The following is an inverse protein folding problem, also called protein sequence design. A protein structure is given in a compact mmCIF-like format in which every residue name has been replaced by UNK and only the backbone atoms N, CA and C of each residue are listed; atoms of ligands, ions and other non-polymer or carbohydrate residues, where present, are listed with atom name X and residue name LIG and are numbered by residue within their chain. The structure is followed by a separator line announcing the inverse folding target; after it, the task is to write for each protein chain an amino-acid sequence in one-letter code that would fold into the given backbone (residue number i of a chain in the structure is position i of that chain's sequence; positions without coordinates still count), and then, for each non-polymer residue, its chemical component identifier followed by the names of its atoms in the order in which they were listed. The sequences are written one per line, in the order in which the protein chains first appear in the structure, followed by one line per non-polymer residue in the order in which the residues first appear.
data_IF_160747090105
#
_entry.id   IF_160747090105
#
_cell.length_a   1.000
_cell.length_b   1.000
_cell.length_c   1.000
_cell.angle_alpha   90.00
_cell.angle_beta   90.00
_cell.angle_gamma   90.00
#
_symmetry.space_group_name_H-M   'P 1'
#
loop_
_entity.id
_entity.type
_entity.pdbx_description
1 polymer ?
#
# COMPACT_ATOMS: atom_id res chain seq x y z
N UNK A 1 29.06 -66.98 35.19
CA UNK A 1 29.12 -68.35 35.32
C UNK A 1 27.71 -68.99 34.54
N UNK A 2 27.54 -68.86 33.71
CA UNK A 2 27.82 -70.33 32.55
C UNK A 2 27.49 -69.30 31.22
N UNK A 3 28.45 -70.11 30.31
CA UNK A 3 28.68 -69.20 28.79
C UNK A 3 28.34 -70.73 27.82
N UNK A 4 27.15 -70.01 26.75
CA UNK A 4 27.20 -71.46 25.57
C UNK A 4 25.56 -71.53 25.16
N UNK A 5 25.27 -71.82 24.28
CA UNK A 5 26.29 -71.89 22.57
C UNK A 5 25.27 -71.94 21.76
N UNK A 6 26.26 -71.91 21.01
CA UNK A 6 25.16 -71.76 19.13
C UNK A 6 24.99 -72.81 19.04
N UNK A 7 23.53 -73.16 17.95
CA UNK A 7 23.88 -73.57 17.03
C UNK A 7 23.12 -73.43 16.05
N UNK A 8 23.33 -73.24 14.03
CA UNK A 8 22.95 -72.99 13.13
C UNK A 8 22.27 -74.22 12.49
N UNK A 9 21.54 -73.75 12.12
CA UNK A 9 20.61 -74.53 10.35
C UNK A 9 19.21 -74.15 10.24
N UNK A 10 19.03 -74.00 8.99
CA UNK A 10 19.83 -74.06 7.37
C UNK A 10 18.23 -73.76 6.48
N UNK A 11 18.13 -73.15 5.39
CA UNK A 11 17.46 -72.75 4.28
C UNK A 11 16.55 -74.12 3.91
N UNK A 12 15.06 -73.17 3.68
CA UNK A 12 14.54 -74.35 3.35
C UNK A 12 13.02 -73.14 2.54
N UNK A 13 12.99 -73.27 1.31
CA UNK A 13 11.93 -73.34 0.58
C UNK A 13 10.89 -72.67 0.04
N UNK A 14 10.24 -72.35 -0.75
CA UNK A 14 9.01 -71.54 -0.88
C UNK A 14 7.72 -72.28 -1.06
N UNK A 15 7.02 -71.90 -0.53
CA UNK A 15 5.38 -72.06 -0.64
C UNK A 15 4.59 -71.08 -0.69
N UNK A 16 4.16 -70.86 -2.19
CA UNK A 16 3.04 -70.49 -3.09
C UNK A 16 1.65 -69.80 -2.02
N UNK A 17 2.07 -68.57 -2.65
CA UNK A 17 0.28 -67.86 -2.90
C UNK A 17 -0.95 -68.83 -1.57
N UNK A 18 -0.87 -67.75 -0.84
CA UNK A 18 -2.27 -67.40 -0.60
C UNK A 18 -2.63 -65.99 -1.01
N UNK A 19 -3.16 -65.42 -2.16
CA UNK A 19 -4.19 -64.70 -2.73
C UNK A 19 -5.72 -64.23 -2.06
N UNK A 20 -5.44 -64.19 -0.58
CA UNK A 20 -6.31 -64.08 0.08
C UNK A 20 -7.02 -62.45 -0.10
N UNK A 21 -8.28 -62.50 -0.45
CA UNK A 21 -8.78 -61.56 -0.81
C UNK A 21 -8.17 -59.82 -0.03
N UNK A 22 -7.46 -59.35 -0.46
CA UNK A 22 -7.06 -58.05 0.12
C UNK A 22 -8.65 -56.98 -0.38
N UNK A 23 -9.48 -57.21 0.28
CA UNK A 23 -10.73 -56.43 0.20
C UNK A 23 -10.20 -54.85 0.09
N UNK A 24 -10.30 -54.66 -1.37
CA UNK A 24 -9.70 -53.67 -1.78
C UNK A 24 -10.36 -52.36 -1.19
N UNK A 25 -9.73 -51.82 -0.33
CA UNK A 25 -10.36 -50.62 0.56
C UNK A 25 -9.85 -49.49 -0.81
N UNK A 26 -10.61 -49.32 -1.25
CA UNK A 26 -11.08 -47.96 -1.86
C UNK A 26 -10.48 -46.53 -1.32
N UNK A 27 -9.34 -46.35 -1.23
CA UNK A 27 -8.59 -45.67 -0.91
C UNK A 27 -9.66 -44.30 -0.92
N UNK A 28 -10.38 -44.22 -0.70
CA UNK A 28 -11.73 -42.97 -0.56
C UNK A 28 -10.69 -42.06 -0.68
N UNK A 29 -10.61 -41.47 -2.00
CA UNK A 29 -9.86 -40.17 -2.43
C UNK A 29 -10.22 -38.92 -1.24
N UNK A 30 -9.05 -38.46 -1.05
CA UNK A 30 -9.28 -36.85 -0.07
C UNK A 30 -10.70 -36.20 -0.30
N UNK A 31 -11.41 -36.21 0.69
CA UNK A 31 -12.67 -35.24 0.04
C UNK A 31 -12.49 -34.03 -0.70
N UNK A 32 -12.35 -33.60 -1.77
CA UNK A 32 -12.44 -32.44 -2.52
C UNK A 32 -12.21 -31.08 -1.27
N UNK A 33 -10.75 -30.37 -1.86
CA UNK A 33 -10.48 -29.19 -0.48
C UNK A 33 -11.62 -28.49 -0.94
N UNK A 34 -12.12 -27.85 0.98
CA UNK A 34 -13.58 -27.40 1.06
C UNK A 34 -13.05 -26.02 0.80
N UNK A 35 -14.45 -25.48 0.37
CA UNK A 35 -14.70 -24.47 -0.12
C UNK A 35 -13.44 -23.11 0.27
N UNK A 36 -12.35 -22.43 -0.60
CA UNK A 36 -12.23 -21.56 0.41
C UNK A 36 -13.02 -20.61 1.14
N UNK A 37 -12.45 -19.89 2.03
CA UNK A 37 -12.95 -18.96 2.48
C UNK A 37 -13.13 -17.72 2.12
N UNK A 38 -13.57 -16.60 2.14
CA UNK A 38 -13.87 -15.37 1.49
C UNK A 38 -12.60 -14.69 2.15
N UNK A 39 -12.08 -14.00 1.27
CA UNK A 39 -10.88 -13.33 1.24
C UNK A 39 -11.67 -11.57 1.62
N UNK A 40 -10.95 -11.49 2.75
CA UNK A 40 -11.07 -10.21 2.70
C UNK A 40 -9.89 -9.17 2.22
N UNK A 41 -9.13 -9.36 1.27
CA UNK A 41 -8.50 -8.85 0.08
C UNK A 41 -9.17 -9.03 -1.54
N UNK A 42 -9.63 -8.15 -1.60
CA UNK A 42 -10.49 -8.54 -3.40
C UNK A 42 -9.64 -7.61 -4.30
N UNK A 43 -9.19 -7.86 -5.66
CA UNK A 43 -8.21 -7.18 -6.40
C UNK A 43 -9.56 -6.13 -7.56
N UNK A 44 -8.98 -5.06 -7.88
CA UNK A 44 -9.86 -4.43 -8.88
C UNK A 44 -8.53 -3.95 -9.95
N UNK A 45 -9.23 -3.86 -10.81
CA UNK A 45 -8.19 -2.93 -12.11
C UNK A 45 -8.88 -1.53 -12.73
N UNK A 46 -7.92 -1.10 -12.84
CA UNK A 46 -8.17 0.63 -13.53
C UNK A 46 -8.10 0.49 -15.19
N UNK A 47 -8.26 -0.48 -15.77
CA UNK A 47 -8.58 -0.86 -17.05
C UNK A 47 -9.87 -1.07 -17.47
N UNK A 48 -10.62 -1.12 -16.18
CA UNK A 48 -12.16 -2.07 -16.27
C UNK A 48 -12.93 -1.21 -16.47
N UNK A 49 -12.71 0.23 -16.96
CA UNK A 49 -13.83 1.51 -16.11
C UNK A 49 -14.96 1.10 -17.22
N UNK A 50 -14.56 0.79 -18.19
CA UNK A 50 -15.59 1.15 -19.34
C UNK A 50 -17.00 0.99 -19.69
N UNK A 51 -17.10 0.21 -18.51
CA UNK A 51 -18.81 -0.63 -18.46
C UNK A 51 -18.91 -1.24 -16.64
N UNK A 52 -18.17 -1.14 -15.97
CA UNK A 52 -17.97 -1.63 -14.83
C UNK A 52 -18.62 -0.63 -13.56
N UNK A 53 -18.85 -1.34 -12.52
CA UNK A 53 -19.27 -0.61 -11.00
C UNK A 53 -18.00 -0.02 -10.99
N UNK A 54 -18.17 0.66 -10.59
CA UNK A 54 -16.82 2.02 -9.50
C UNK A 54 -16.13 1.80 -9.02
N UNK A 55 -15.29 1.15 -8.42
CA UNK A 55 -14.96 0.48 -6.97
C UNK A 55 -15.13 1.61 -6.07
N UNK A 56 -15.21 1.23 -4.80
CA UNK A 56 -15.94 1.72 -3.63
C UNK A 56 -15.54 1.28 -2.25
N UNK A 57 -15.68 1.93 -1.32
CA UNK A 57 -15.55 1.22 0.11
C UNK A 57 -16.41 2.54 1.06
N UNK A 58 -16.54 2.08 2.07
CA UNK A 58 -17.58 3.17 2.89
C UNK A 58 -16.65 2.75 4.21
N UNK A 59 -16.85 4.54 4.47
CA UNK A 59 -16.42 5.53 5.99
C UNK A 59 -17.41 5.45 6.74
N UNK A 60 -17.39 4.39 7.56
CA UNK A 60 -18.21 4.34 8.81
C UNK A 60 -17.95 4.97 10.38
N UNK A 61 -17.05 4.91 10.43
CA UNK A 61 -16.37 5.92 11.63
C UNK A 61 -16.89 7.10 11.36
N UNK A 62 -16.23 7.96 10.33
CA UNK A 62 -16.11 9.23 10.21
C UNK A 62 -14.53 10.08 10.41
N UNK A 63 -13.68 8.64 10.00
CA UNK A 63 -12.10 9.12 9.99
C UNK A 63 -11.61 8.23 9.01
N UNK A 64 -10.48 7.99 8.53
CA UNK A 64 -9.79 7.77 7.47
C UNK A 64 -8.14 7.82 7.99
N UNK A 65 -7.61 6.33 8.37
CA UNK A 65 -6.22 6.33 8.26
C UNK A 65 -5.85 6.06 6.80
N UNK A 66 -4.85 6.74 6.67
CA UNK A 66 -3.98 6.77 5.11
C UNK A 66 -2.56 6.54 5.43
N UNK A 67 -1.50 6.46 3.80
CA UNK A 67 -0.72 6.17 3.98
C UNK A 67 -0.39 4.75 3.80
N UNK A 68 0.84 4.59 4.73
CA UNK A 68 1.11 3.00 4.09
C UNK A 68 1.15 1.92 5.47
N UNK A 69 1.01 1.02 5.36
CA UNK A 69 0.77 0.06 6.58
C UNK A 69 1.25 0.45 7.89
N UNK A 70 2.36 0.80 8.49
CA UNK A 70 3.22 1.56 9.29
C UNK A 70 2.14 2.49 9.54
N UNK A 71 2.34 3.78 9.00
CA UNK A 71 1.54 4.98 9.31
C UNK A 71 0.22 4.56 9.82
N UNK A 72 -0.48 3.71 9.29
CA UNK A 72 -1.96 3.47 9.14
C UNK A 72 -2.37 2.59 10.64
N UNK A 73 -1.21 1.64 11.17
CA UNK A 73 -0.82 0.58 12.33
C UNK A 73 -0.52 2.03 13.72
N UNK A 74 0.29 2.71 12.95
CA UNK A 74 0.83 4.27 14.08
C UNK A 74 -0.77 4.94 14.14
N UNK A 75 -1.24 5.62 13.06
CA UNK A 75 -2.28 6.30 13.33
C UNK A 75 -3.49 5.79 14.50
N UNK A 76 -3.65 4.60 14.00
CA UNK A 76 -5.19 3.66 14.77
C UNK A 76 -4.64 4.30 16.15
N UNK A 77 -3.45 4.19 16.88
CA UNK A 77 -3.04 4.17 18.03
C UNK A 77 -3.01 5.53 18.61
N UNK A 78 -2.85 7.16 17.72
CA UNK A 78 -2.67 8.22 18.07
C UNK A 78 -4.34 9.08 18.27
N UNK A 79 -4.40 9.79 18.88
CA UNK A 79 -6.12 10.72 18.69
C UNK A 79 -5.47 11.92 17.52
N UNK A 80 -4.24 12.19 17.71
CA UNK A 80 -4.06 12.96 16.49
C UNK A 80 -4.58 12.80 14.80
N UNK A 81 -5.28 14.40 14.24
CA UNK A 81 -5.55 14.45 13.29
C UNK A 81 -5.29 15.12 12.40
N UNK A 82 -4.98 15.07 11.57
CA UNK A 82 -4.28 15.97 10.09
C UNK A 82 -6.13 16.52 9.57
N UNK A 83 -5.40 18.14 9.09
CA UNK A 83 -6.73 19.05 8.99
C UNK A 83 -6.00 20.11 7.72
N UNK A 84 -6.90 20.58 7.41
CA UNK A 84 -7.03 21.75 5.86
C UNK A 84 -5.72 22.61 6.59
N UNK A 85 -4.87 22.65 7.92
CA UNK A 85 -3.99 23.63 7.69
C UNK A 85 -2.54 23.04 7.15
N UNK A 86 -2.78 21.88 7.17
CA UNK A 86 -1.50 20.79 7.03
C UNK A 86 -0.99 21.08 7.78
N UNK A 87 0.70 20.00 7.99
CA UNK A 87 1.47 19.62 8.94
C UNK A 87 1.63 20.65 9.65
N UNK A 88 1.74 20.53 11.42
CA UNK A 88 1.80 21.35 12.15
C UNK A 88 3.65 21.13 12.12
N UNK A 89 3.88 19.78 12.13
CA UNK A 89 5.88 19.83 12.92
C UNK A 89 6.04 19.53 10.86
N UNK A 90 7.50 20.28 10.92
CA UNK A 90 8.29 19.98 10.16
C UNK A 90 9.52 19.43 10.00
N UNK A 91 9.85 18.30 9.76
CA UNK A 91 11.18 17.77 10.20
C UNK A 91 11.99 18.03 8.90
N UNK A 92 13.45 18.09 9.26
CA UNK A 92 14.72 18.30 8.12
C UNK A 92 15.05 17.37 8.41
N UNK A 93 15.27 16.44 7.64
CA UNK A 93 16.47 14.70 7.97
C UNK A 93 16.83 15.16 6.56
N UNK A 94 18.25 15.35 6.27
CA UNK A 94 19.15 15.99 5.23
C UNK A 94 18.63 17.04 4.60
N UNK A 95 18.67 16.32 2.86
CA UNK A 95 18.34 16.74 1.76
C UNK A 95 16.69 16.81 1.47
N UNK A 96 16.13 16.39 2.30
CA UNK A 96 14.52 15.94 2.41
C UNK A 96 14.08 16.87 3.18
N UNK A 97 12.86 17.25 2.69
CA UNK A 97 11.89 18.23 3.98
C UNK A 97 10.72 17.28 3.97
N UNK A 98 10.63 16.87 5.17
CA UNK A 98 9.52 15.98 5.87
C UNK A 98 8.77 16.83 6.46
N UNK A 99 7.63 16.29 6.64
CA UNK A 99 6.28 16.79 7.26
C UNK A 99 5.90 15.62 8.17
N UNK A 100 5.53 16.40 9.11
CA UNK A 100 4.87 15.10 10.33
C UNK A 100 3.36 14.75 10.05
N UNK A 101 2.71 14.25 9.52
CA UNK A 101 1.52 14.02 9.50
C UNK A 101 0.56 12.89 10.66
N UNK A 102 -0.32 12.85 11.15
CA UNK A 102 -1.11 12.11 12.21
C UNK A 102 -1.08 10.81 11.50
N UNK A 103 -1.34 10.88 10.15
CA UNK A 103 -2.06 9.74 8.71
C UNK A 103 -3.29 9.09 9.53
N UNK A 104 -4.11 10.30 10.32
CA UNK A 104 -5.07 9.93 10.53
C UNK A 104 -6.21 11.14 10.04
N UNK A 105 -7.39 11.43 9.01
CA UNK A 105 -8.18 12.30 9.42
C UNK A 105 -9.72 12.10 10.01
N UNK A 106 -10.32 13.40 9.73
CA UNK A 106 -11.84 13.37 10.00
C UNK A 106 -12.46 13.50 8.73
N UNK A 107 -12.92 12.55 8.71
CA UNK A 107 -13.07 11.65 7.43
C UNK A 107 -14.64 12.05 7.07
N UNK A 108 -15.44 12.39 5.64
CA UNK A 108 -16.81 12.35 5.57
C UNK A 108 -17.24 11.05 5.60
N UNK A 109 -18.31 11.01 6.48
CA UNK A 109 -18.81 9.18 6.21
C UNK A 109 -19.59 8.98 5.40
N UNK A 110 -19.84 7.54 4.54
CA UNK A 110 -20.79 7.08 3.59
C UNK A 110 -20.06 6.73 2.59
N UNK A 111 -20.25 6.82 1.39
CA UNK A 111 -19.31 6.12 0.34
C UNK A 111 -18.51 6.65 -0.54
N UNK A 112 -17.16 5.96 -0.42
CA UNK A 112 -15.93 6.65 -1.27
C UNK A 112 -15.84 6.23 -2.35
N UNK A 113 -15.66 6.61 -3.57
CA UNK A 113 -15.60 6.16 -4.88
C UNK A 113 -13.57 6.35 -4.98
N UNK A 114 -13.36 5.36 -6.07
CA UNK A 114 -11.97 5.16 -6.15
C UNK A 114 -12.25 5.13 -7.85
N UNK A 115 -11.11 5.96 -8.61
CA UNK A 115 -11.10 6.49 -9.86
C UNK A 115 -9.64 7.13 -10.46
N UNK A 116 -9.19 6.32 -11.83
CA UNK A 116 -8.21 6.13 -11.86
C UNK A 116 -8.02 7.71 -12.69
N UNK A 117 -7.11 8.12 -12.82
CA UNK A 117 -7.14 9.33 -13.64
C UNK A 117 -5.82 9.50 -14.57
N UNK A 118 -6.68 9.94 -15.90
CA UNK A 118 -5.42 10.15 -16.64
C UNK A 118 -4.92 11.64 -17.45
N UNK A 119 -4.31 11.16 -18.09
CA UNK A 119 -3.68 12.77 -19.05
C UNK A 119 -3.91 12.19 -20.18
N UNK A 120 -4.28 12.40 -21.23
CA UNK A 120 -4.67 12.22 -22.65
C UNK A 120 -4.99 10.46 -22.50
N UNK A 121 -4.27 9.35 -22.78
CA UNK A 121 -3.99 8.17 -21.95
C UNK A 121 -3.49 7.12 -21.26
N UNK A 122 -2.70 8.06 -21.06
CA UNK A 122 -1.38 8.06 -19.86
C UNK A 122 -2.40 8.07 -17.78
N UNK A 123 -2.41 6.49 -17.78
CA UNK A 123 -2.74 6.59 -16.45
C UNK A 123 -1.80 7.19 -14.83
N UNK A 124 -1.68 8.56 -14.89
CA UNK A 124 -1.30 9.45 -14.09
C UNK A 124 -1.36 9.31 -12.66
N UNK A 125 -2.76 8.90 -12.52
CA UNK A 125 -2.99 9.08 -10.75
C UNK A 125 -4.50 8.72 -10.04
N UNK A 126 -4.65 7.84 -8.82
CA UNK A 126 -5.63 7.32 -8.53
C UNK A 126 -6.61 8.43 -7.87
N UNK A 127 -7.76 9.21 -8.10
CA UNK A 127 -8.70 10.05 -6.69
C UNK A 127 -9.52 9.03 -6.21
N UNK A 128 -8.96 9.05 -4.62
CA UNK A 128 -9.99 8.47 -3.44
C UNK A 128 -11.27 9.77 -3.21
N UNK A 129 -12.75 10.13 -3.39
CA UNK A 129 -13.91 10.53 -3.14
C UNK A 129 -14.49 10.61 -2.22
N UNK A 130 -15.45 11.26 -1.64
CA UNK A 130 -16.65 11.01 -1.44
C UNK A 130 -17.82 11.24 -1.96
N UNK A 131 -18.30 9.94 -2.31
CA UNK A 131 -19.57 9.61 -3.32
C UNK A 131 -20.19 11.68 -3.43
N UNK A 132 -20.33 12.28 -3.00
CA UNK A 132 -21.43 13.55 -2.76
C UNK A 132 -20.46 14.36 -3.45
N UNK A 133 -18.90 14.04 -3.83
CA UNK A 133 -18.12 14.81 -5.14
C UNK A 133 -17.73 14.20 -5.86
N UNK A 134 -17.35 15.16 -6.66
CA UNK A 134 -16.92 14.78 -8.06
C UNK A 134 -15.16 14.76 -8.42
N UNK A 135 -15.04 13.15 -8.42
CA UNK A 135 -13.35 13.06 -8.76
C UNK A 135 -12.84 14.29 -9.56
N UNK A 136 -12.83 14.65 -10.43
CA UNK A 136 -12.60 15.37 -11.47
C UNK A 136 -12.28 17.04 -10.47
N UNK A 137 -13.30 17.17 -10.19
CA UNK A 137 -13.30 18.82 -9.82
C UNK A 137 -11.95 18.93 -8.41
N UNK A 138 -12.00 17.13 -7.59
CA UNK A 138 -10.75 17.34 -6.85
C UNK A 138 -9.47 17.28 -7.48
N UNK A 139 -9.41 16.01 -8.42
CA UNK A 139 -7.84 16.43 -8.95
C UNK A 139 -7.79 17.76 -9.80
N UNK A 140 -8.93 18.52 -10.15
CA UNK A 140 -8.70 19.94 -10.95
C UNK A 140 -7.88 20.67 -9.64
N UNK A 141 -8.73 20.57 -8.87
CA UNK A 141 -8.11 21.69 -7.78
C UNK A 141 -6.56 21.47 -7.06
N UNK A 142 -6.23 19.64 -6.86
CA UNK A 142 -5.00 19.35 -6.53
C UNK A 142 -4.04 19.93 -7.80
N UNK A 143 -4.29 19.85 -8.76
CA UNK A 143 -3.72 19.88 -10.26
C UNK A 143 -3.16 21.35 -10.24
N UNK A 144 -4.14 22.80 -9.88
CA UNK A 144 -4.02 23.92 -9.87
C UNK A 144 -2.88 24.40 -8.60
N UNK A 145 -2.89 23.42 -7.48
CA UNK A 145 -2.03 23.40 -6.24
C UNK A 145 -0.87 22.66 -6.44
N UNK A 146 -0.12 22.04 -7.35
CA UNK A 146 0.64 21.50 -7.89
C UNK A 146 1.71 20.93 -6.70
N UNK A 147 2.78 20.57 -6.68
CA UNK A 147 4.05 20.12 -5.73
C UNK A 147 4.20 21.53 -5.05
N UNK A 148 3.72 21.27 -3.47
CA UNK A 148 3.90 22.59 -2.77
C UNK A 148 4.26 21.84 -1.02
N UNK A 149 5.68 21.53 -1.62
CA UNK A 149 6.26 21.04 -0.04
C UNK A 149 6.18 22.06 0.83
N UNK A 150 6.02 23.14 0.98
CA UNK A 150 5.76 24.27 1.92
C UNK A 150 4.51 24.02 2.68
N UNK A 151 3.24 23.74 1.86
CA UNK A 151 1.89 23.76 1.78
C UNK A 151 1.74 25.21 1.93
N UNK A 152 2.14 26.15 1.22
CA UNK A 152 2.29 27.80 1.09
C UNK A 152 1.14 28.08 0.51
N UNK A 153 0.75 27.67 -0.30
CA UNK A 153 0.38 27.61 -1.66
C UNK A 153 -1.85 28.32 -1.46
N UNK A 154 -2.58 29.05 -2.24
CA UNK A 154 -3.93 30.27 -1.75
C UNK A 154 -4.62 28.81 -1.40
N UNK A 155 -5.18 28.09 -1.75
CA UNK A 155 -6.02 27.47 -1.42
C UNK A 155 -5.58 26.12 0.02
N UNK A 156 -6.25 26.93 0.99
CA UNK A 156 -5.95 26.18 1.89
C UNK A 156 -7.04 25.39 2.79
N UNK A 157 -7.34 24.57 1.28
CA UNK A 157 -8.38 22.99 1.57
C UNK A 157 -8.02 22.39 1.31
N UNK A 158 -6.63 22.24 0.58
CA UNK A 158 -5.70 21.28 -0.19
C UNK A 158 -4.38 21.34 0.63
N UNK A 159 -4.44 20.26 0.96
CA UNK A 159 -2.63 19.71 1.60
C UNK A 159 -2.26 18.29 0.61
N UNK A 160 -0.94 19.38 0.45
CA UNK A 160 0.21 18.52 -0.61
C UNK A 160 0.77 18.18 0.51
N UNK A 161 1.04 16.28 -0.35
CA UNK A 161 1.89 15.99 0.83
C UNK A 161 2.75 14.80 -0.23
N UNK A 162 4.18 14.82 0.87
CA UNK A 162 5.00 14.23 -0.27
C UNK A 162 4.80 12.82 0.10
N UNK A 163 5.85 12.14 -1.02
CA UNK A 163 6.05 10.25 -0.71
C UNK A 163 6.96 10.43 0.82
N UNK A 164 7.92 11.19 0.83
CA UNK A 164 8.86 10.98 2.04
C UNK A 164 8.07 11.28 3.50
N UNK A 165 7.04 11.95 2.96
CA UNK A 165 5.82 12.31 4.48
C UNK A 165 5.19 10.74 4.98
N UNK A 166 4.79 9.99 3.90
CA UNK A 166 4.89 8.62 4.56
C UNK A 166 5.04 7.38 4.20
N UNK A 167 6.31 7.37 3.39
CA UNK A 167 6.82 6.23 3.07
C UNK A 167 7.84 5.49 4.33
N UNK A 168 8.79 4.79 3.85
CA UNK A 168 9.77 3.70 4.65
C UNK A 168 10.29 4.88 6.00
N UNK A 169 10.41 5.98 4.97
CA UNK A 169 11.57 7.29 5.96
C UNK A 169 10.46 8.29 6.95
N UNK A 170 9.33 6.84 7.30
CA UNK A 170 8.67 7.58 8.56
C UNK A 170 8.48 6.61 9.65
N UNK A 171 8.97 6.79 10.57
CA UNK A 171 8.65 5.77 12.02
C UNK A 171 6.98 5.80 12.14
N UNK A 172 6.55 4.65 12.51
CA UNK A 172 7.45 3.70 13.11
C UNK A 172 8.43 2.58 12.41
N UNK A 173 8.36 2.84 11.02
CA UNK A 173 8.83 1.81 10.34
C UNK A 173 8.17 0.27 10.07
N UNK A 174 9.20 -0.60 9.74
CA UNK A 174 8.56 -2.33 9.63
C UNK A 174 8.32 -2.70 10.84
N UNK A 175 8.78 -2.70 11.83
CA UNK A 175 8.60 -3.07 13.32
C UNK A 175 7.09 -3.32 13.31
N UNK A 176 6.50 -2.36 13.57
CA UNK A 176 5.22 -2.03 14.01
C UNK A 176 4.09 -2.87 13.07
N UNK A 177 4.54 -3.04 12.49
CA UNK A 177 3.72 -3.83 11.57
C UNK A 177 4.03 -5.41 11.54
N UNK A 178 5.29 -5.89 11.72
CA UNK A 178 5.54 -6.93 12.37
C UNK A 178 4.88 -7.75 13.44
N UNK A 179 5.28 -6.38 14.35
CA UNK A 179 4.61 -6.89 15.47
C UNK A 179 3.02 -7.04 15.87
N UNK A 180 2.10 -6.13 14.93
CA UNK A 180 0.91 -6.25 14.78
C UNK A 180 0.44 -7.74 14.34
N UNK A 181 1.05 -8.08 13.46
CA UNK A 181 0.97 -9.34 12.54
C UNK A 181 1.75 -10.77 13.84
N UNK A 182 1.55 -10.34 14.21
CA UNK A 182 2.68 -11.41 15.19
C UNK A 182 3.96 -11.98 14.89
N UNK A 183 4.57 -11.12 13.68
CA UNK A 183 6.17 -11.68 13.31
C UNK A 183 6.74 -11.29 13.96
N UNK A 184 7.34 -12.91 14.65
CA UNK A 184 8.67 -12.80 15.62
C UNK A 184 10.21 -12.31 15.15
N UNK A 185 10.36 -12.00 14.14
CA UNK A 185 11.57 -11.58 13.31
C UNK A 185 11.58 -9.61 13.55
N UNK A 186 12.67 -9.71 13.65
CA UNK A 186 12.77 -8.31 13.70
C UNK A 186 12.67 -7.56 12.72
N UNK A 187 12.64 -6.05 12.22
CA UNK A 187 13.28 -5.12 11.19
C UNK A 187 14.40 -5.12 10.38
N UNK A 188 15.19 -5.41 11.17
CA UNK A 188 16.86 -5.53 10.89
C UNK A 188 16.94 -6.96 10.23
N UNK A 189 16.65 -8.37 10.62
CA UNK A 189 16.81 -9.43 10.18
C UNK A 189 15.85 -9.79 8.91
N UNK A 190 14.72 -8.60 8.80
CA UNK A 190 14.12 -8.44 7.26
C UNK A 190 14.72 -7.51 6.19
N UNK A 191 15.64 -6.78 7.02
CA UNK A 191 16.43 -5.59 5.88
C UNK A 191 17.78 -6.36 5.68
N UNK A 192 18.38 -7.09 6.61
CA UNK A 192 19.38 -7.56 6.15
C UNK A 192 19.06 -8.89 5.29
N UNK A 193 18.07 -9.30 5.55
CA UNK A 193 17.31 -10.49 4.51
C UNK A 193 17.54 -9.75 2.92
N UNK A 194 17.04 -8.71 3.23
CA UNK A 194 16.79 -7.78 1.63
C UNK A 194 17.92 -7.87 1.42
N UNK A 195 18.92 -7.03 1.74
CA UNK A 195 20.03 -6.54 1.47
C UNK A 195 21.50 -7.52 0.97
N UNK A 196 21.16 -8.31 2.24
CA UNK A 196 22.22 -9.78 1.89
C UNK A 196 21.71 -10.84 0.97
N UNK A 197 20.50 -10.53 0.48
CA UNK A 197 20.32 -11.52 -0.71
C UNK A 197 21.82 -10.98 -1.64
N UNK A 198 22.99 -10.89 -1.37
CA UNK A 198 23.85 -10.77 -2.15
C UNK A 198 24.77 -11.79 -1.08
N UNK A 199 24.77 -12.94 -0.55
CA UNK A 199 25.86 -13.89 -0.35
C UNK A 199 24.89 -15.01 0.82
N UNK A 200 24.02 -16.22 0.49
CA UNK A 200 23.79 -17.02 1.33
C UNK A 200 23.89 -18.29 0.30
N UNK A 201 24.64 -19.33 0.51
CA UNK A 201 25.25 -20.03 -0.38
C UNK A 201 24.52 -21.25 -1.05
N UNK A 202 23.18 -21.16 -0.93
CA UNK A 202 22.13 -21.68 -1.79
C UNK A 202 21.51 -21.22 -2.83
N UNK A 203 21.52 -21.31 -3.75
CA UNK A 203 20.36 -20.16 -4.77
C UNK A 203 18.57 -20.81 -4.41
N UNK A 204 18.66 -21.95 -4.07
CA UNK A 204 17.06 -21.68 -3.64
C UNK A 204 16.67 -21.57 -2.35
N UNK A 205 17.64 -20.65 -1.55
CA UNK A 205 17.66 -20.67 -0.10
C UNK A 205 17.22 -18.89 -0.02
N UNK A 206 18.07 -18.41 -0.90
CA UNK A 206 18.68 -17.31 -1.05
C UNK A 206 17.14 -16.66 -2.29
N UNK A 207 16.34 -17.02 -3.05
CA UNK A 207 16.05 -16.81 -3.52
C UNK A 207 14.35 -16.29 -2.69
N UNK A 208 14.28 -17.09 -2.14
CA UNK A 208 13.24 -17.48 -0.73
C UNK A 208 13.37 -16.16 0.34
N UNK A 209 14.75 -16.36 0.55
CA UNK A 209 14.94 -15.43 1.67
C UNK A 209 14.56 -13.69 0.60
N UNK A 210 14.81 -13.78 -0.44
CA UNK A 210 14.57 -11.66 -0.87
C UNK A 210 13.29 -12.36 -1.57
N UNK A 211 12.41 -12.53 -1.87
CA UNK A 211 11.36 -13.44 -1.94
C UNK A 211 10.48 -12.58 -0.62
N UNK A 212 11.04 -13.23 0.42
CA UNK A 212 10.27 -12.91 1.56
C UNK A 212 10.10 -11.43 2.13
N UNK A 213 11.79 -11.12 2.24
CA UNK A 213 12.12 -9.50 2.60
C UNK A 213 11.33 -8.69 1.85
N UNK A 214 11.50 -8.60 0.32
CA UNK A 214 11.38 -7.59 -0.65
C UNK A 214 9.63 -8.13 -0.57
N UNK A 215 8.86 -9.40 -0.06
CA UNK A 215 7.25 -9.17 0.54
C UNK A 215 6.83 -8.12 1.75
N UNK A 216 8.11 -8.06 2.82
CA UNK A 216 7.94 -7.01 3.74
C UNK A 216 7.93 -5.51 3.16
N UNK A 217 9.17 -5.26 2.99
CA UNK A 217 9.97 -3.94 2.15
C UNK A 217 8.48 -3.35 1.46
N UNK A 218 7.69 -4.23 0.55
CA UNK A 218 6.84 -3.81 -0.18
C UNK A 218 5.95 -3.51 0.61
N UNK A 219 5.93 -3.63 2.02
CA UNK A 219 4.52 -2.82 2.29
C UNK A 219 4.61 -1.43 2.86
N UNK A 220 6.17 -0.95 2.59
CA UNK A 220 6.44 0.14 3.25
C UNK A 220 6.59 1.12 2.20
N UNK A 221 7.22 0.46 0.94
CA UNK A 221 7.82 1.59 -0.46
C UNK A 221 6.75 1.62 -1.43
N UNK A 222 5.48 0.80 -1.55
CA UNK A 222 4.96 0.38 -3.05
C UNK A 222 3.55 0.55 -3.36
N UNK A 223 2.82 1.19 -2.06
CA UNK A 223 1.17 1.64 -1.92
C UNK A 223 1.19 2.67 -0.88
N UNK A 224 -0.23 3.17 -1.28
CA UNK A 224 -0.99 4.04 -0.26
C UNK A 224 -2.40 3.32 -0.14
N UNK A 225 -2.78 3.58 1.28
CA UNK A 225 -3.86 2.60 1.96
C UNK A 225 -4.79 4.20 1.71
N UNK A 226 -6.17 3.81 2.38
CA UNK A 226 -7.10 4.56 3.04
C UNK A 226 -8.01 3.53 3.51
N UNK A 227 -8.10 3.57 5.21
CA UNK A 227 -9.09 2.67 5.71
C UNK A 227 -9.82 3.13 7.04
N UNK A 228 -11.31 2.61 7.03
CA UNK A 228 -11.63 3.09 7.99
C UNK A 228 -10.74 2.38 9.33
N UNK A 229 -10.81 3.68 10.61
CA UNK A 229 -10.28 2.65 11.51
C UNK A 229 -10.98 1.17 12.17
N UNK A 230 -12.21 1.28 12.02
CA UNK A 230 -12.88 -0.21 12.49
C UNK A 230 -12.74 -1.03 11.70
N UNK A 231 -12.00 -1.28 10.60
CA UNK A 231 -12.07 -2.29 9.71
C UNK A 231 -10.85 -2.63 10.02
N UNK A 232 -9.52 -1.80 10.07
CA UNK A 232 -7.89 -2.00 10.16
C UNK A 232 -7.57 -3.45 11.27
N UNK A 233 -8.80 -3.65 12.58
CA UNK A 233 -8.42 -5.17 12.88
C UNK A 233 -8.66 -6.51 12.53
N UNK A 234 -9.68 -6.06 11.52
CA UNK A 234 -10.07 -7.49 10.48
C UNK A 234 -8.84 -7.28 9.07
N UNK A 235 -8.15 -6.32 8.82
CA UNK A 235 -7.10 -6.58 7.94
C UNK A 235 -5.65 -7.22 8.37
N UNK A 236 -5.66 -6.72 9.83
CA UNK A 236 -4.30 -7.29 10.28
C UNK A 236 -4.63 -8.75 10.76
N UNK A 237 -5.87 -9.25 11.33
CA UNK A 237 -5.93 -11.02 11.31
C UNK A 237 -6.30 -11.17 10.05
N UNK A 238 -6.40 -11.07 9.17
CA UNK A 238 -6.35 -11.69 7.73
C UNK A 238 -4.94 -12.09 7.42
N UNK A 239 -4.05 -10.89 7.66
CA UNK A 239 -3.00 -10.86 7.41
C UNK A 239 -1.87 -11.98 8.44
N UNK A 240 -2.58 -12.10 9.43
CA UNK A 240 -1.88 -13.14 10.43
C UNK A 240 -2.03 -14.83 9.91
N UNK A 241 -3.34 -14.77 10.02
CA UNK A 241 -3.84 -15.73 9.16
C UNK A 241 -3.23 -16.25 7.51
N UNK A 242 -1.93 -15.80 7.34
CA UNK A 242 -1.51 -15.36 6.65
C UNK A 242 -1.97 -15.04 4.75
N UNK A 243 -2.76 -13.70 5.14
CA UNK A 243 -3.54 -13.35 3.41
C UNK A 243 -2.28 -12.57 3.16
N UNK A 244 -2.22 -12.60 1.69
CA UNK A 244 -1.04 -11.73 1.15
C UNK A 244 -1.28 -10.62 0.45
N UNK A 245 -0.68 -9.26 1.03
CA UNK A 245 -0.62 -8.11 -0.27
C UNK A 245 0.43 -8.00 -1.06
N UNK A 246 -0.30 -9.04 -1.96
CA UNK A 246 0.97 -8.70 -3.49
C UNK A 246 0.40 -7.36 -3.82
N UNK A 247 1.66 -7.15 -5.47
CA UNK A 247 1.30 -5.72 -5.98
C UNK A 247 0.59 -5.55 -6.69
N UNK A 248 -0.88 -5.31 -6.29
CA UNK A 248 -2.06 -5.11 -6.71
C UNK A 248 -2.80 -3.87 -6.32
N UNK A 249 -3.65 -3.61 -6.88
CA UNK A 249 -4.77 -2.80 -5.79
C UNK A 249 -5.80 -3.58 -5.24
N UNK A 250 -6.53 -3.02 -4.38
CA UNK A 250 -7.17 -3.76 -3.82
C UNK A 250 -8.13 -3.08 -3.09
N UNK A 251 -9.43 -3.86 -2.79
CA UNK A 251 -11.03 -3.15 -1.66
C UNK A 251 -10.65 -4.00 -0.48
N UNK A 252 -10.74 -3.82 0.64
CA UNK A 252 -11.07 -4.12 1.87
C UNK A 252 -12.06 -4.86 2.65
N UNK A 253 -12.74 -6.18 2.81
CA UNK A 253 -14.02 -6.41 2.79
C UNK A 253 -14.28 -7.09 4.34
N UNK A 254 -14.80 -7.07 5.12
CA UNK A 254 -15.18 -7.68 6.09
C UNK A 254 -15.41 -9.36 5.59
N UNK A 255 -14.95 -10.55 6.35
CA UNK A 255 -15.33 -11.99 5.94
C UNK A 255 -16.58 -12.63 5.94
N UNK A 256 -17.07 -13.13 5.23
CA UNK A 256 -18.01 -13.59 4.73
C UNK A 256 -18.75 -14.41 6.02
N UNK A 257 -19.54 -14.18 7.00
CA UNK A 257 -20.13 -15.62 7.65
C UNK A 257 -19.71 -15.13 9.45
N UNK A 258 -19.62 -13.95 9.42
CA UNK A 258 -19.99 -13.35 11.29
C UNK A 258 -21.02 -12.55 11.18
N UNK A 259 -21.97 -13.62 10.14
CA UNK A 259 -23.74 -13.06 10.70
C UNK A 259 -24.68 -13.55 11.90
N UNK A 260 -23.77 -13.61 12.98
CA UNK A 260 -24.08 -13.65 13.98
C UNK A 260 -25.32 -12.70 14.52
N UNK A 261 -25.17 -11.46 13.98
CA UNK A 261 -26.15 -10.78 14.42
C UNK A 261 -26.99 -10.02 12.85
N UNK A 262 -27.97 -10.33 12.83
CA UNK A 262 -28.88 -9.80 11.94
C UNK A 262 -28.94 -8.41 12.05
N UNK A 263 -28.03 -7.42 11.86
CA UNK A 263 -28.35 -5.92 11.88
C UNK A 263 -27.69 -5.06 11.10
N UNK A 264 -26.63 -5.52 10.47
CA UNK A 264 -25.33 -4.15 9.92
C UNK A 264 -24.84 -4.85 8.33
N UNK A 265 -26.20 -4.48 7.54
CA UNK A 265 -25.63 -4.53 5.62
C UNK A 265 -24.46 -3.54 5.70
N UNK A 266 -24.07 -2.26 6.74
CA UNK A 266 -23.08 -1.47 6.47
C UNK A 266 -21.55 -2.59 6.43
N UNK A 267 -21.56 -3.96 6.97
CA UNK A 267 -20.78 -4.17 7.20
C UNK A 267 -20.09 -5.37 5.94
N UNK A 268 -21.46 -5.53 4.93
CA UNK A 268 -21.13 -5.78 3.92
C UNK A 268 -19.82 -5.15 3.10
N UNK A 269 -20.18 -3.93 3.10
CA UNK A 269 -19.64 -2.79 2.30
C UNK A 269 -18.22 -3.12 2.61
N UNK A 270 -16.81 -2.52 1.50
CA UNK A 270 -15.92 -2.38 1.83
C UNK A 270 -15.38 -1.45 2.51
N UNK A 271 -14.15 -1.45 3.64
CA UNK A 271 -14.02 -0.66 4.67
C UNK A 271 -12.61 0.15 4.40
N UNK A 272 -12.16 -0.30 3.02
CA UNK A 272 -10.61 0.89 2.56
C UNK A 272 -10.14 0.12 1.49
N UNK A 273 -9.63 0.92 0.91
CA UNK A 273 -8.71 0.60 -0.48
C UNK A 273 -7.09 0.41 0.08
N UNK A 274 -6.06 -0.41 -0.99
CA UNK A 274 -5.16 -0.50 -1.14
C UNK A 274 -4.50 -0.03 -2.78
N UNK A 275 -3.79 1.14 -2.92
CA UNK A 275 -3.34 1.11 -4.34
C UNK A 275 -1.94 1.06 -4.40
N UNK A 276 -1.76 0.85 -5.40
CA UNK A 276 0.15 0.46 -5.38
C UNK A 276 0.09 1.13 -6.79
N UNK A 277 1.23 1.85 -6.92
CA UNK A 277 1.85 2.41 -7.97
C UNK A 277 2.40 1.65 -9.18
N UNK A 278 2.52 1.46 -10.71
CA UNK A 278 3.27 0.91 -11.30
C UNK A 278 5.03 1.42 -11.23
N UNK A 279 5.20 2.51 -10.92
CA UNK A 279 6.71 3.07 -11.05
C UNK A 279 6.64 3.58 -9.30
N UNK A 280 8.10 2.84 -9.14
CA UNK A 280 8.03 3.40 -7.82
C UNK A 280 8.63 3.94 -7.14
N UNK A 281 9.26 4.91 -7.94
CA UNK A 281 10.31 6.15 -7.12
C UNK A 281 9.55 7.47 -6.92
N UNK A 282 8.56 7.94 -7.12
CA UNK A 282 8.18 9.20 -7.01
C UNK A 282 6.30 8.91 -7.00
N UNK A 283 5.95 9.33 -6.22
CA UNK A 283 4.55 9.47 -5.56
C UNK A 283 4.27 10.49 -5.03
N UNK A 284 3.09 11.46 -4.86
CA UNK A 284 2.82 12.52 -4.24
C UNK A 284 0.97 12.03 -4.22
N UNK A 285 0.87 12.96 -3.23
CA UNK A 285 -0.27 13.07 -2.51
C UNK A 285 -1.25 14.38 -2.20
N UNK A 286 -2.25 14.51 -2.37
CA UNK A 286 -3.41 15.67 -2.05
C UNK A 286 -4.22 15.50 -1.49
N UNK A 287 -4.77 15.76 -0.09
CA UNK A 287 -6.02 16.02 0.26
C UNK A 287 -7.01 16.71 0.36
N UNK A 288 -8.08 16.62 -0.02
CA UNK A 288 -8.86 18.24 0.16
C UNK A 288 -10.07 18.17 1.29
N UNK A 289 -10.27 18.80 1.87
CA UNK A 289 -11.00 19.16 2.95
C UNK A 289 -12.00 20.17 2.25
N UNK A 290 -13.31 19.85 3.31
CA UNK A 290 -14.27 20.53 3.17
C UNK A 290 -15.09 21.01 4.33
N UNK A 291 -14.92 22.00 4.85
CA UNK A 291 -15.75 22.41 6.02
C UNK A 291 -14.95 21.20 7.32
N UNK A 292 -13.66 21.63 7.32
CA UNK A 292 -12.45 20.39 8.23
C UNK A 292 -13.15 18.85 8.09
N UNK A 293 -13.65 18.16 7.15
CA UNK A 293 -13.80 16.88 6.84
C UNK A 293 -13.00 16.53 5.21
N UNK A 294 -12.32 15.65 5.11
CA UNK A 294 -11.45 15.11 4.27
C UNK A 294 -12.91 14.32 3.57
N UNK A 295 -12.77 14.81 2.25
CA UNK A 295 -13.79 14.73 1.02
C UNK A 295 -12.82 14.00 -0.14
N UNK A 296 -11.86 13.77 -0.37
CA UNK A 296 -10.74 13.67 -1.36
C UNK A 296 -9.28 13.31 -0.86
N UNK A 297 -8.78 12.36 -1.80
CA UNK A 297 -7.40 12.19 -1.83
C UNK A 297 -7.23 11.70 -2.96
N UNK A 298 -5.95 12.51 -3.81
CA UNK A 298 -5.24 12.01 -4.56
C UNK A 298 -4.36 11.65 -4.80
N UNK A 299 -3.85 10.57 -5.39
CA UNK A 299 -2.40 9.80 -5.19
C UNK A 299 -1.74 9.63 -6.73
N UNK A 300 -1.02 10.53 -6.99
CA UNK A 300 -0.22 10.78 -8.23
C UNK A 300 0.83 9.79 -8.16
N UNK A 301 1.41 9.01 -9.19
CA UNK A 301 2.02 7.53 -9.39
C UNK A 301 2.71 7.83 -10.68
N UNK A 302 3.08 9.17 -11.17
CA UNK A 302 4.16 9.74 -11.89
C UNK A 302 4.45 10.79 -12.33
N UNK A 303 5.22 10.99 -10.73
CA UNK A 303 6.25 12.25 -11.37
C UNK A 303 5.47 13.77 -11.33
N UNK A 304 4.64 13.73 -10.60
CA UNK A 304 4.04 15.01 -10.37
C UNK A 304 3.70 15.48 -11.98
N UNK A 305 2.70 14.62 -12.88
CA UNK A 305 2.49 14.81 -13.90
C UNK A 305 0.89 15.48 -14.07
N UNK A 306 0.77 15.42 -12.40
CA UNK A 306 -0.46 16.72 -12.56
C UNK A 306 -0.26 18.05 -12.37
N UNK A 307 0.68 18.32 -12.50
CA UNK A 307 0.88 19.84 -12.02
C UNK A 307 0.83 20.34 -13.54
N UNK A 308 -0.46 20.37 -13.80
CA UNK A 308 -1.18 21.15 -15.24
C UNK A 308 -0.15 22.59 -16.06
N UNK A 309 0.73 22.81 -14.80
CA UNK A 309 1.32 24.12 -15.24
C UNK A 309 2.65 24.02 -16.45
N UNK A 310 3.00 22.15 -16.28
CA UNK A 310 4.15 21.49 -17.09
C UNK A 310 3.21 21.52 -18.14
N UNK A 311 2.12 20.72 -18.38
CA UNK A 311 1.41 19.94 -19.37
C UNK A 311 0.59 20.67 -20.30
N UNK A 312 1.25 22.24 -19.90
CA UNK A 312 0.69 22.95 -22.05
C UNK A 312 -0.63 22.42 -22.07
N UNK A 313 -1.90 22.57 -21.56
CA UNK A 313 -3.07 22.24 -21.50
C UNK A 313 -3.48 20.84 -22.20
N UNK A 314 -3.38 19.89 -21.89
CA UNK A 314 -3.48 18.37 -22.16
C UNK A 314 -4.59 18.22 -21.76
N UNK A 315 -5.58 16.96 -21.89
CA UNK A 315 -6.70 16.64 -21.24
C UNK A 315 -7.33 16.08 -20.00
N UNK A 316 -7.27 16.24 -19.19
CA UNK A 316 -7.12 15.45 -17.89
C UNK A 316 -8.64 14.80 -18.09
N UNK A 317 -8.63 13.28 -17.43
CA UNK A 317 -9.87 12.29 -18.01
C UNK A 317 -9.93 11.77 -16.00
N UNK A 318 -11.15 11.93 -15.64
CA UNK A 318 -11.14 10.52 -14.24
C UNK A 318 -12.27 9.76 -15.24
N UNK A 319 -11.74 8.28 -14.84
CA UNK A 319 -12.81 7.17 -15.02
C UNK A 319 -13.01 7.14 -16.23
N UNK A 320 -12.58 7.70 -17.03
CA UNK A 320 -12.92 7.71 -18.91
C UNK A 320 -13.74 8.77 -19.38
N UNK A 321 -14.05 9.95 -18.46
CA UNK A 321 -15.03 10.98 -18.35
C UNK A 321 -13.69 12.22 -18.46
N UNK A 322 -13.98 12.58 -19.79
CA UNK A 322 -13.32 13.71 -20.43
C UNK A 322 -13.53 15.02 -19.67
N UNK A 323 -12.57 15.65 -18.91
CA UNK A 323 -12.54 17.03 -18.67
C UNK A 323 -12.09 18.01 -19.94
N UNK A 324 -13.13 18.58 -20.61
CA UNK A 324 -12.59 19.59 -21.90
C UNK A 324 -12.11 20.40 -20.56
N UNK A 325 -10.96 21.25 -21.09
CA UNK A 325 -10.98 22.56 -20.29
C UNK A 325 -12.14 23.42 -20.54
N UNK A 326 -12.40 24.77 -19.33
CA UNK A 326 -12.41 26.07 -19.48
C UNK A 326 -11.74 26.59 -19.97
N UNK A 327 -11.69 27.44 -21.08
CA UNK A 327 -10.11 27.82 -21.26
C UNK A 327 -9.74 28.83 -20.45
N UNK A 328 -8.28 28.45 -20.61
CA UNK A 328 -7.14 28.96 -19.77
C UNK A 328 -6.96 30.78 -20.39
N UNK A 329 -7.97 31.71 -19.69
CA UNK A 329 -7.69 32.71 -20.80
C UNK A 329 -6.20 32.93 -21.25
N UNK A 330 -6.00 33.19 -22.40
CA UNK A 330 -4.61 33.68 -22.83
C UNK A 330 -3.66 35.36 -22.05
N UNK A 331 -3.56 34.76 -21.28
CA UNK A 331 -2.72 35.58 -20.45
C UNK A 331 -1.79 35.61 -21.27
N UNK A 332 -1.57 36.67 -22.32
CA UNK A 332 0.26 36.97 -22.91
C UNK A 332 1.10 37.26 -22.14
N UNK A 333 1.51 35.80 -21.57
CA UNK A 333 3.16 35.99 -20.45
C UNK A 333 4.19 35.73 -21.30
N UNK A 334 4.62 37.01 -21.55
CA UNK A 334 6.02 37.14 -21.97
C UNK A 334 6.79 36.93 -20.81
N UNK A 335 7.13 35.59 -20.91
CA UNK A 335 8.06 34.44 -19.71
C UNK A 335 8.91 34.44 -20.50
N UNK A 336 10.13 34.98 -20.65
CA UNK A 336 11.13 34.70 -21.10
C UNK A 336 12.03 33.39 -20.45
N UNK A 337 12.24 32.58 -21.42
CA UNK A 337 12.49 31.33 -21.35
C UNK A 337 13.79 31.21 -20.28
N UNK A 338 13.96 30.81 -19.15
CA UNK A 338 15.45 30.65 -18.47
C UNK A 338 16.04 29.58 -19.03
N UNK A 339 17.07 29.99 -19.86
CA UNK A 339 17.92 28.82 -20.39
C UNK A 339 18.51 27.60 -19.60
N UNK A 340 18.38 27.58 -18.39
CA UNK A 340 18.86 26.56 -17.63
C UNK A 340 18.05 25.61 -16.76
N UNK A 341 17.20 25.35 -17.39
CA UNK A 341 15.93 24.18 -16.98
C UNK A 341 16.17 23.04 -17.61
N UNK A 342 17.39 22.30 -18.08
CA UNK A 342 17.61 20.75 -18.45
C UNK A 342 16.49 20.30 -18.61
N UNK A 343 16.04 19.71 -19.61
CA UNK A 343 14.45 18.48 -19.32
C UNK A 343 15.66 17.42 -18.90
N UNK A 344 15.35 17.25 -17.29
CA UNK A 344 15.98 15.69 -16.80
C UNK A 344 15.14 14.48 -17.46
N UNK A 345 15.74 14.23 -18.26
CA UNK A 345 14.70 12.89 -18.89
C UNK A 345 15.29 11.58 -17.86
N UNK A 346 14.78 10.90 -17.12
CA UNK A 346 15.48 9.58 -16.10
C UNK A 346 16.52 9.06 -17.27
N UNK A 347 17.62 9.07 -17.28
CA UNK A 347 18.89 8.48 -17.67
C UNK A 347 18.88 7.71 -16.24
N UNK A 348 18.86 6.30 -16.11
CA UNK A 348 20.13 5.25 -14.50
C UNK A 348 20.60 5.84 -14.27
N UNK A 349 20.68 6.18 -12.88
CA UNK A 349 21.79 6.68 -11.81
C UNK A 349 21.28 5.87 -10.46
N UNK A 350 21.64 4.67 -10.69
CA UNK A 350 21.58 3.86 -9.07
C UNK A 350 22.23 4.30 -7.98
N UNK A 351 23.01 5.41 -8.45
CA UNK A 351 24.25 5.59 -7.32
C UNK A 351 23.33 6.63 -6.30
N UNK A 352 22.66 7.63 -6.52
CA UNK A 352 22.07 8.25 -5.06
C UNK A 352 21.68 7.61 -4.55
N UNK A 353 21.04 6.74 -4.09
CA UNK A 353 20.07 5.96 -3.64
C UNK A 353 20.73 5.30 -2.28
N UNK A 354 22.08 4.54 -2.03
CA UNK A 354 22.62 4.19 -1.49
C UNK A 354 23.30 5.18 -0.30
N UNK A 355 23.84 6.17 -0.58
CA UNK A 355 24.55 6.98 -0.11
C UNK A 355 23.60 7.82 1.22
N UNK A 356 22.10 7.86 0.76
CA UNK A 356 20.92 8.42 1.73
C UNK A 356 20.31 7.51 2.90
N UNK A 357 20.54 6.40 2.69
CA UNK A 357 20.21 4.96 3.07
C UNK A 357 21.39 5.01 4.25
N UNK A 358 22.69 4.96 4.27
CA UNK A 358 23.89 4.90 5.07
C UNK A 358 23.41 6.06 6.07
N UNK A 359 23.01 7.16 5.36
CA UNK A 359 22.87 8.44 6.44
C UNK A 359 21.35 8.29 7.58
N UNK A 360 21.15 7.51 7.45
CA UNK A 360 19.06 7.47 8.09
C UNK A 360 19.92 6.40 9.00
N UNK A 361 20.58 5.24 8.68
CA UNK A 361 21.08 3.98 9.68
C UNK A 361 21.83 4.88 10.78
N UNK A 362 22.71 5.81 10.52
CA UNK A 362 23.75 6.60 11.76
C UNK A 362 22.59 7.08 12.53
N UNK A 363 21.67 8.12 12.43
CA UNK A 363 21.13 8.78 12.69
C UNK A 363 19.67 7.82 14.11
N UNK A 364 19.23 7.34 14.10
CA UNK A 364 18.46 5.88 14.29
C UNK A 364 19.40 4.88 15.44
N UNK A 365 20.46 4.93 15.33
CA UNK A 365 21.49 4.02 16.22
C UNK A 365 22.08 5.59 17.20
N UNK A 366 22.26 6.78 16.85
CA UNK A 366 22.58 7.98 18.05
C UNK A 366 21.70 8.49 18.33
N UNK A 367 20.31 8.20 18.07
CA UNK A 367 18.91 7.75 19.31
C UNK A 367 18.70 6.99 20.55
N UNK A 368 19.23 6.02 19.83
CA UNK A 368 19.16 5.05 21.32
C UNK A 368 20.30 4.65 21.71
N UNK A 369 21.40 5.52 22.22
CA UNK A 369 22.53 5.82 22.66
C UNK A 369 22.69 6.75 23.65
N UNK A 370 21.01 7.78 24.24
CA UNK A 370 21.28 8.84 24.58
C UNK A 370 20.32 8.66 25.58
N UNK A 371 19.69 7.83 26.19
CA UNK A 371 19.27 7.18 27.29
C UNK A 371 19.64 6.60 28.24
#
# INVERSE_FOLDING_TARGET
MVVGSIRPRSPGSPSRSNLGNASRRQRREPPPPRRREPRVIRCFDASSYSNKKIPSFTCTSGELLWGQLHTVIGASKSDQRDAAGGPTERGVSGTIRQSKFAYRAKARKGVWRVEPVFIDDWHVAYVCYHANFKGLDIVREAAKVGVSVANNHKNKNIVYVNRYDWGEYVGPGLQVVLDAIGCKRSEDEITDAYEDGIGWDSEDDELKAKEKGWYFMNWLMCRVMLVDPEGLPTLIQAMKEGEKLKDKNYLFHYPSGTSGQAGNEARKAPFGVNLVPKIREFDFGWMKFTKGELVGFVYDIAYSDLDLSRNGGRELKVGGIVARELGVPDEDSDWEEDPHFVHYRPSDTEDSELDIRIASREMSQNQLGRN
#
